data_IF_549544765661
#
_entry.id   IF_549544765661
#
_cell.length_a   1.000
_cell.length_b   1.000
_cell.length_c   1.000
_cell.angle_alpha   90.00
_cell.angle_beta   90.00
_cell.angle_gamma   90.00
#
_symmetry.space_group_name_H-M   'P 1'
#
loop_
_entity.id
_entity.type
_entity.pdbx_description
1 polymer ?
#
# COMPACT_ATOMS: atom_id res chain seq x y z
N UNK A 1 -11.07 13.83 -9.65
CA UNK A 1 -9.09 13.68 -10.19
C UNK A 1 -8.95 13.78 -11.35
N UNK A 2 -8.40 14.63 -11.30
CA UNK A 2 -8.06 15.26 -13.21
C UNK A 2 -7.02 14.52 -13.46
N UNK A 3 -7.45 13.03 -14.54
CA UNK A 3 -6.26 11.84 -14.50
C UNK A 3 -5.14 11.82 -15.36
N UNK A 4 -5.06 13.30 -15.93
CA UNK A 4 -4.10 13.33 -16.83
C UNK A 4 -3.27 14.02 -16.20
N UNK A 5 -3.11 14.94 -15.26
CA UNK A 5 -2.25 15.74 -13.86
C UNK A 5 -1.41 15.05 -13.18
N UNK A 6 -2.35 13.80 -12.67
CA UNK A 6 -1.81 12.23 -12.07
C UNK A 6 -0.90 11.94 -11.77
N UNK A 7 -0.57 11.47 -13.16
CA UNK A 7 0.63 11.14 -13.54
C UNK A 7 2.33 11.00 -13.80
N UNK A 8 2.55 12.03 -13.06
CA UNK A 8 3.53 12.55 -12.37
C UNK A 8 3.76 11.92 -11.09
N UNK A 9 2.54 11.93 -10.50
CA UNK A 9 2.57 11.30 -8.78
C UNK A 9 2.27 9.45 -8.73
N UNK A 10 2.57 9.42 -9.72
CA UNK A 10 2.34 7.21 -9.82
C UNK A 10 3.65 6.80 -10.02
N UNK A 11 4.48 6.30 -9.53
CA UNK A 11 6.02 5.86 -9.78
C UNK A 11 5.91 4.46 -9.74
N UNK A 12 6.25 3.76 -10.46
CA UNK A 12 6.37 2.44 -11.39
C UNK A 12 4.79 1.97 -12.16
N UNK A 13 3.80 3.01 -11.91
CA UNK A 13 2.51 2.54 -12.42
C UNK A 13 1.41 1.88 -11.32
N UNK A 14 2.37 2.14 -9.89
CA UNK A 14 1.25 1.28 -9.04
C UNK A 14 1.66 1.88 -7.57
N UNK A 15 2.48 2.67 -7.46
CA UNK A 15 2.60 3.86 -5.84
C UNK A 15 2.18 5.03 -6.54
N UNK A 16 1.25 5.28 -5.82
CA UNK A 16 0.88 6.61 -5.73
C UNK A 16 1.13 8.09 -4.67
N UNK A 17 1.93 8.84 -5.05
CA UNK A 17 2.82 10.04 -4.27
C UNK A 17 2.77 11.62 -4.87
N UNK A 18 1.83 11.93 -4.16
CA UNK A 18 1.11 13.47 -3.69
C UNK A 18 0.98 14.42 -2.80
N UNK A 19 2.26 15.08 -2.49
CA UNK A 19 2.29 15.69 -0.85
C UNK A 19 0.80 16.86 -0.97
N UNK A 20 1.00 17.24 -2.54
CA UNK A 20 -0.59 18.51 -2.53
C UNK A 20 -1.39 17.92 -2.33
N UNK A 21 -2.19 16.62 -2.38
CA UNK A 21 -3.34 15.39 -2.31
C UNK A 21 -3.64 15.39 -0.66
N UNK A 22 -4.02 16.11 0.30
CA UNK A 22 -4.43 15.39 1.55
C UNK A 22 -5.32 14.01 1.77
N UNK A 23 -5.83 13.72 0.86
CA UNK A 23 -5.88 12.31 0.89
C UNK A 23 -5.00 11.12 1.04
N UNK A 24 -5.18 10.24 2.25
CA UNK A 24 -4.80 8.87 2.36
C UNK A 24 -4.87 7.71 1.52
N UNK A 25 -6.02 7.76 1.19
CA UNK A 25 -6.57 6.63 -0.03
C UNK A 25 -7.01 7.40 -1.00
N UNK A 26 -6.77 7.19 -1.87
CA UNK A 26 -7.36 7.56 -3.66
C UNK A 26 -7.62 6.34 -4.31
N UNK A 27 -8.54 6.66 -5.21
CA UNK A 27 -9.16 5.84 -6.44
C UNK A 27 -7.67 5.87 -7.10
N UNK A 28 -7.83 4.17 -7.80
CA UNK A 28 -6.43 3.69 -8.82
C UNK A 28 -6.71 4.66 -10.41
N UNK A 29 -5.53 4.93 -10.49
CA UNK A 29 -5.35 5.37 -11.91
C UNK A 29 -6.49 4.55 -13.04
N UNK A 30 -6.89 3.26 -12.90
CA UNK A 30 -7.83 2.49 -14.27
C UNK A 30 -8.84 2.80 -12.94
N UNK A 31 -9.16 3.30 -12.29
CA UNK A 31 -11.13 3.51 -11.77
C UNK A 31 -11.03 3.01 -10.96
N UNK A 32 -10.11 1.48 -10.81
CA UNK A 32 -10.80 0.21 -10.20
C UNK A 32 -10.03 -0.15 -8.92
N UNK A 33 -10.73 -0.10 -7.82
CA UNK A 33 -10.97 0.14 -6.59
C UNK A 33 -9.54 1.14 -5.91
N UNK A 34 -9.02 1.16 -4.84
CA UNK A 34 -7.98 2.14 -3.98
C UNK A 34 -6.59 1.45 -3.85
N UNK A 35 -6.30 2.56 -3.71
CA UNK A 35 -4.53 2.73 -3.40
C UNK A 35 -4.29 3.56 -2.02
N UNK A 36 -3.01 3.79 -1.31
CA UNK A 36 -2.64 4.70 -0.76
C UNK A 36 -1.85 5.44 -1.19
N UNK A 37 -2.42 6.81 -0.88
CA UNK A 37 -1.31 7.36 -1.16
C UNK A 37 0.21 7.77 -0.12
N UNK A 38 0.98 7.77 -0.79
CA UNK A 38 2.60 7.35 0.51
C UNK A 38 2.98 8.67 0.59
N UNK A 39 2.92 9.84 0.17
CA UNK A 39 2.87 10.61 0.61
C UNK A 39 2.44 11.39 2.14
N UNK A 40 1.47 11.01 2.35
CA UNK A 40 0.78 11.50 4.01
C UNK A 40 1.19 10.14 4.78
N UNK A 41 1.27 10.96 6.39
CA UNK A 41 1.60 10.52 7.11
C UNK A 41 0.58 9.28 7.25
N UNK A 42 -0.78 9.41 7.44
CA UNK A 42 -1.70 8.18 8.13
C UNK A 42 -1.86 7.49 7.20
N UNK A 43 -1.74 8.01 5.76
CA UNK A 43 -1.49 6.88 4.28
C UNK A 43 -0.29 5.78 4.64
N UNK A 44 0.69 6.16 5.38
CA UNK A 44 1.49 5.28 5.38
C UNK A 44 1.32 3.97 6.38
N UNK A 45 0.56 4.57 7.71
CA UNK A 45 -0.11 4.13 8.86
C UNK A 45 -1.18 3.19 8.48
N UNK A 46 -1.87 3.25 7.58
CA UNK A 46 -3.31 2.82 7.00
C UNK A 46 -2.47 1.77 6.43
N UNK A 47 -1.39 1.69 6.04
CA UNK A 47 -0.36 0.47 4.85
C UNK A 47 0.38 -0.45 5.57
N UNK A 48 0.88 0.09 7.12
CA UNK A 48 1.06 -0.70 7.84
C UNK A 48 0.62 -1.77 8.89
N UNK A 49 -0.40 -0.49 9.14
CA UNK A 49 -1.60 -1.65 9.71
C UNK A 49 -2.36 -3.08 9.33
N UNK A 50 -2.14 -2.30 7.83
CA UNK A 50 -2.63 -4.12 6.97
C UNK A 50 -1.65 -5.01 6.52
N UNK A 51 -0.90 -4.41 6.64
CA UNK A 51 0.78 -5.36 5.90
C UNK A 51 1.24 -6.00 6.75
N UNK A 52 1.69 -5.29 8.11
CA UNK A 52 2.38 -5.75 9.45
C UNK A 52 1.99 -7.20 10.22
N UNK A 53 0.62 -7.39 10.18
CA UNK A 53 -0.02 -8.93 10.72
C UNK A 53 0.09 -9.50 9.75
N UNK A 54 -0.06 -9.27 8.42
CA UNK A 54 -0.54 -10.21 7.72
C UNK A 54 1.49 -11.13 7.11
N UNK A 55 2.17 -10.21 7.44
CA UNK A 55 3.31 -10.36 6.95
C UNK A 55 3.78 -11.33 8.23
N UNK A 56 3.69 -11.25 9.93
CA UNK A 56 3.82 -11.47 10.84
C UNK A 56 2.95 -13.24 10.71
N UNK A 57 1.91 -12.83 10.12
CA UNK A 57 1.19 -14.64 10.32
C UNK A 57 2.28 -15.57 9.15
N UNK A 58 2.12 -14.78 8.22
CA UNK A 58 3.06 -15.35 7.10
C UNK A 58 4.36 -16.14 7.47
N UNK A 59 4.83 -15.45 8.41
CA UNK A 59 6.51 -15.57 8.72
C UNK A 59 6.15 -16.33 10.02
N UNK A 60 5.19 -16.74 10.56
CA UNK A 60 4.97 -17.64 11.82
C UNK A 60 4.71 -19.01 11.47
N UNK A 61 3.99 -18.70 10.20
CA UNK A 61 3.16 -19.95 9.36
C UNK A 61 4.57 -21.06 8.74
N UNK A 62 5.37 -19.95 7.95
CA UNK A 62 6.97 -20.95 7.85
C UNK A 62 7.44 -21.01 9.06
N UNK A 63 7.98 -20.58 10.24
CA UNK A 63 8.34 -21.12 11.21
C UNK A 63 8.01 -22.68 11.65
N UNK A 64 6.40 -22.61 11.51
CA UNK A 64 5.66 -23.64 12.06
C UNK A 64 6.05 -24.70 10.90
N UNK A 65 5.97 -24.76 10.07
CA UNK A 65 6.27 -25.51 8.56
C UNK A 65 7.63 -26.19 8.80
N UNK A 66 8.37 -25.13 9.34
CA UNK A 66 9.88 -25.60 9.16
C UNK A 66 10.23 -26.28 10.41
N UNK A 67 9.69 -25.84 11.76
CA UNK A 67 9.36 -27.12 13.54
C UNK A 67 9.31 -28.11 13.11
N UNK A 68 7.64 -28.49 12.29
CA UNK A 68 6.94 -29.65 12.37
C UNK A 68 7.75 -30.55 11.36
N UNK A 69 8.83 -30.08 10.80
CA UNK A 69 10.03 -31.18 10.16
C UNK A 69 11.16 -32.05 10.56
N UNK A 70 11.37 -31.31 11.97
CA UNK A 70 12.00 -32.11 12.76
C UNK A 70 11.27 -32.53 13.76
#
# INVERSE_FOLDING_TARGET
>A
MNKDNDSKYWKFGIFYYNPEDPSEVVDRKNGKGVTINFAQKEGRRIFGFILIPAFIGIMIAILIACLSKY
#
